data_IF_360588665636
#
_entry.id   IF_360588665636
#
_cell.length_a   1.000
_cell.length_b   1.000
_cell.length_c   1.000
_cell.angle_alpha   90.00
_cell.angle_beta   90.00
_cell.angle_gamma   90.00
#
_symmetry.space_group_name_H-M   'P 1'
#
loop_
_entity.id
_entity.type
_entity.pdbx_description
1 polymer ?
#
# COMPACT_ATOMS: atom_id res chain seq x y z
N UNK A 1 40.41 -6.74 -16.79
CA UNK A 1 40.71 -7.89 -16.00
C UNK A 1 40.36 -7.50 -14.43
N UNK A 2 39.74 -8.10 -14.05
CA UNK A 2 39.82 -9.34 -12.69
C UNK A 2 38.87 -8.24 -11.42
N UNK A 3 37.67 -7.94 -11.24
CA UNK A 3 37.57 -7.65 -10.15
C UNK A 3 36.26 -8.36 -9.19
N UNK A 4 35.78 -9.76 -10.34
CA UNK A 4 35.07 -10.72 -10.02
C UNK A 4 35.20 -11.85 -9.25
N UNK A 5 36.66 -12.03 -9.31
CA UNK A 5 36.70 -13.07 -8.73
C UNK A 5 37.15 -13.40 -7.27
N UNK A 6 37.53 -12.53 -6.56
CA UNK A 6 37.58 -12.60 -5.03
C UNK A 6 36.20 -12.74 -4.41
N UNK A 7 35.07 -11.50 -5.01
CA UNK A 7 34.13 -11.27 -3.88
C UNK A 7 32.89 -12.95 -4.20
N UNK A 8 32.88 -13.43 -5.00
CA UNK A 8 32.35 -14.94 -5.31
C UNK A 8 33.40 -15.99 -4.29
N UNK A 9 34.77 -15.92 -4.59
CA UNK A 9 35.49 -16.86 -3.71
C UNK A 9 35.29 -16.71 -2.17
N UNK A 10 34.83 -15.58 -1.57
CA UNK A 10 34.89 -15.11 -0.34
C UNK A 10 33.23 -15.47 0.08
N UNK A 11 32.47 -15.26 -0.97
CA UNK A 11 31.30 -15.72 -0.54
C UNK A 11 30.97 -17.49 -0.66
N UNK A 12 31.53 -17.90 -1.07
CA UNK A 12 31.40 -19.56 -1.34
C UNK A 12 32.67 -20.64 0.06
N UNK A 13 33.62 -19.18 0.25
CA UNK A 13 34.38 -19.96 1.44
C UNK A 13 33.40 -19.45 3.25
N UNK A 14 32.49 -18.47 2.76
CA UNK A 14 32.09 -18.52 3.95
C UNK A 14 30.55 -19.37 3.92
N UNK A 15 30.25 -19.64 2.55
CA UNK A 15 28.69 -21.41 2.56
C UNK A 15 29.11 -22.15 3.04
N UNK A 16 30.64 -22.72 2.82
CA UNK A 16 31.38 -23.87 2.99
C UNK A 16 31.84 -23.43 4.74
N UNK A 17 32.46 -22.61 5.13
CA UNK A 17 32.59 -22.40 6.39
C UNK A 17 31.04 -22.59 7.47
N UNK A 18 29.67 -21.85 6.86
CA UNK A 18 28.76 -22.41 7.40
C UNK A 18 28.25 -24.08 7.29
N UNK A 19 28.91 -24.56 6.33
CA UNK A 19 28.53 -25.78 6.57
C UNK A 19 29.18 -26.81 6.88
N UNK A 20 30.71 -26.60 7.62
CA UNK A 20 31.36 -27.40 8.35
C UNK A 20 31.15 -26.75 10.17
N UNK A 21 30.90 -25.42 10.32
CA UNK A 21 31.32 -24.95 11.42
C UNK A 21 29.54 -24.36 12.20
N UNK A 22 28.91 -23.92 11.38
CA UNK A 22 27.78 -24.23 11.73
C UNK A 22 26.63 -25.08 12.08
N UNK A 23 26.61 -24.38 13.95
CA UNK A 23 25.59 -25.22 14.42
C UNK A 23 24.30 -24.96 13.94
N UNK A 24 23.19 -25.73 14.05
CA UNK A 24 22.15 -26.15 13.87
C UNK A 24 21.52 -24.85 13.98
N UNK A 25 21.01 -23.90 13.04
CA UNK A 25 20.01 -22.53 12.76
C UNK A 25 19.10 -23.73 12.37
N UNK A 26 18.31 -24.21 13.12
CA UNK A 26 16.59 -24.32 12.78
C UNK A 26 16.62 -23.36 11.33
N UNK A 27 16.49 -23.96 10.11
CA UNK A 27 15.89 -22.98 9.24
C UNK A 27 14.35 -23.22 9.82
N UNK A 28 13.77 -22.26 10.04
CA UNK A 28 12.88 -21.80 10.13
C UNK A 28 12.09 -22.25 9.06
N UNK A 29 11.09 -22.98 8.64
CA UNK A 29 10.65 -23.45 7.81
C UNK A 29 10.43 -22.50 7.20
N UNK A 30 10.26 -22.04 5.75
CA UNK A 30 9.28 -21.23 5.33
C UNK A 30 8.33 -22.08 5.31
N UNK A 31 7.14 -21.81 6.52
CA UNK A 31 6.16 -22.09 6.74
C UNK A 31 5.40 -21.22 5.70
N UNK A 32 4.81 -22.14 4.19
CA UNK A 32 4.13 -22.23 3.35
C UNK A 32 2.36 -21.28 4.39
N UNK A 33 2.56 -20.35 4.80
CA UNK A 33 1.55 -20.13 5.89
C UNK A 33 0.55 -20.32 5.28
N UNK A 34 -0.47 -21.24 5.59
CA UNK A 34 -1.37 -22.11 4.83
C UNK A 34 -2.19 -20.94 4.78
N UNK A 35 -2.57 -20.23 3.33
CA UNK A 35 -3.72 -19.35 3.29
C UNK A 35 -5.11 -20.05 3.49
N UNK A 36 -5.36 -18.75 5.13
CA UNK A 36 -6.48 -18.96 5.89
C UNK A 36 -7.53 -18.49 4.37
N UNK A 37 -8.69 -19.68 4.25
CA UNK A 37 -9.92 -19.22 3.55
C UNK A 37 -10.53 -17.78 4.50
N UNK A 38 -10.80 -16.74 3.74
CA UNK A 38 -10.85 -15.19 4.80
C UNK A 38 -10.24 -14.90 5.97
N UNK A 39 -10.19 -13.60 5.83
CA UNK A 39 -9.75 -12.91 6.93
C UNK A 39 -9.90 -11.49 6.81
N UNK A 40 -10.08 -11.17 7.85
CA UNK A 40 -9.75 -9.10 8.14
C UNK A 40 -8.15 -9.24 9.33
N UNK A 41 -8.48 -7.99 8.26
CA UNK A 41 -6.78 -7.08 9.01
C UNK A 41 -6.93 -5.92 9.02
N UNK A 42 -7.12 -5.64 10.82
CA UNK A 42 -7.34 -4.41 10.90
C UNK A 42 -5.82 -3.82 11.19
N UNK A 43 -6.16 -2.34 10.75
CA UNK A 43 -4.80 -2.19 10.65
C UNK A 43 -4.45 -1.25 11.98
N UNK A 44 -5.34 -1.28 13.14
CA UNK A 44 -4.91 -0.50 14.33
C UNK A 44 -4.33 -2.10 15.39
N UNK A 45 -4.83 -3.18 14.89
CA UNK A 45 -3.83 -4.49 15.33
C UNK A 45 -2.42 -4.65 14.73
N UNK A 46 -2.17 -3.98 13.42
CA UNK A 46 -0.86 -4.13 13.39
C UNK A 46 -0.26 -2.46 13.39
N UNK A 47 -0.28 -1.86 13.81
CA UNK A 47 0.41 -1.08 15.19
C UNK A 47 -0.21 0.73 14.38
N UNK A 48 -1.24 0.90 13.50
CA UNK A 48 -1.74 2.36 13.33
C UNK A 48 -2.18 2.63 13.95
N UNK A 49 -1.92 4.33 14.72
CA UNK A 49 -2.18 4.89 15.52
C UNK A 49 -3.42 6.05 14.77
N UNK A 50 -5.04 6.00 14.91
CA UNK A 50 -5.57 7.26 14.49
C UNK A 50 -5.61 8.38 15.02
N UNK A 51 -4.30 9.17 14.87
CA UNK A 51 -4.14 10.31 15.54
C UNK A 51 -3.99 11.54 14.38
N UNK A 52 -4.15 11.34 13.34
CA UNK A 52 -3.58 12.92 12.12
C UNK A 52 -2.64 12.95 12.16
N UNK A 53 -1.39 12.25 12.67
CA UNK A 53 -0.09 12.39 12.76
C UNK A 53 0.95 11.86 12.54
N UNK A 54 1.00 10.37 12.92
CA UNK A 54 1.06 9.09 12.99
C UNK A 54 1.26 8.97 11.19
N UNK A 55 2.22 8.65 10.40
CA UNK A 55 2.67 8.11 9.89
C UNK A 55 2.28 6.39 9.34
N UNK A 56 1.07 6.27 8.89
CA UNK A 56 0.39 4.43 9.02
C UNK A 56 0.71 4.04 7.46
N UNK A 57 1.77 4.36 6.67
CA UNK A 57 1.39 3.91 5.34
C UNK A 57 1.98 2.35 5.35
N UNK A 58 2.77 2.33 6.35
CA UNK A 58 3.83 0.59 6.49
C UNK A 58 2.21 -0.18 7.07
N UNK A 59 1.73 0.53 8.13
CA UNK A 59 0.55 -0.46 8.64
C UNK A 59 -0.53 -0.71 7.09
N UNK A 60 -0.39 -0.09 6.85
CA UNK A 60 -2.08 -0.27 5.47
C UNK A 60 -1.34 -1.20 4.53
N UNK A 61 -0.15 -0.93 3.98
CA UNK A 61 0.77 -1.84 3.03
C UNK A 61 0.98 -3.35 4.04
N UNK A 62 0.61 -3.56 4.48
CA UNK A 62 1.41 -4.72 5.84
C UNK A 62 -0.57 -5.43 5.57
N UNK A 63 -1.39 -4.55 6.27
CA UNK A 63 -2.55 -5.37 5.74
C UNK A 63 -2.69 -5.73 4.24
N UNK A 64 -2.60 -4.95 3.33
CA UNK A 64 -3.07 -4.99 2.49
C UNK A 64 -2.03 -6.55 1.82
N UNK A 65 -1.05 -6.51 1.56
CA UNK A 65 0.01 -7.79 1.52
C UNK A 65 -0.37 -9.09 1.97
N UNK A 66 -0.96 -9.09 3.58
CA UNK A 66 -1.74 -10.09 3.67
C UNK A 66 -2.75 -10.66 3.71
N UNK A 67 -3.87 -9.51 3.41
CA UNK A 67 -4.88 -9.47 2.57
C UNK A 67 -4.72 -10.49 1.30
N UNK A 68 -3.99 -9.56 0.43
CA UNK A 68 -3.70 -10.14 -0.47
C UNK A 68 -3.16 -11.33 -1.22
N UNK A 69 -2.57 -12.26 0.09
CA UNK A 69 -1.68 -13.89 0.07
C UNK A 69 -2.35 -14.36 0.52
N UNK A 70 -3.76 -14.38 0.83
CA UNK A 70 -5.03 -15.06 1.27
C UNK A 70 -5.87 -15.15 0.39
N UNK A 71 -6.41 -16.69 0.39
CA UNK A 71 -7.24 -17.26 -0.54
C UNK A 71 -8.94 -16.80 -0.32
N UNK A 72 -9.80 -16.66 -0.82
CA UNK A 72 -11.59 -15.99 -0.27
C UNK A 72 -11.72 -14.95 -0.50
N UNK A 73 -12.61 -13.91 0.36
CA UNK A 73 -12.45 -12.71 0.83
C UNK A 73 -12.09 -12.31 2.23
N UNK A 74 -10.94 -11.60 1.69
CA UNK A 74 -10.24 -10.48 2.66
C UNK A 74 -10.84 -9.26 2.90
N UNK A 75 -10.61 -8.98 3.72
CA UNK A 75 -10.74 -7.73 4.28
C UNK A 75 -9.66 -6.96 4.87
N UNK A 76 -9.37 -5.77 4.08
CA UNK A 76 -8.90 -4.78 4.95
C UNK A 76 -9.48 -3.72 5.29
N UNK A 77 -9.28 -3.30 7.47
CA UNK A 77 -10.74 -2.66 8.15
C UNK A 77 -9.12 -1.54 8.37
N UNK A 78 -10.06 -0.60 8.24
CA UNK A 78 -9.52 1.06 8.41
C UNK A 78 -10.38 1.01 10.15
N UNK A 79 -10.33 1.04 11.00
CA UNK A 79 -11.90 1.57 11.70
C UNK A 79 -11.67 3.11 11.74
N UNK A 80 -12.62 3.24 13.06
CA UNK A 80 -12.75 4.82 13.43
C UNK A 80 -11.67 5.27 13.97
N UNK A 81 -10.91 6.92 13.06
CA UNK A 81 -9.83 6.97 13.61
C UNK A 81 -9.31 7.71 12.82
N UNK A 82 -8.33 9.13 13.08
CA UNK A 82 -7.37 9.55 11.86
C UNK A 82 -6.15 9.05 11.41
N UNK A 83 -6.15 8.36 10.40
CA UNK A 83 -5.08 7.76 9.68
C UNK A 83 -4.40 8.26 8.90
N UNK A 84 -3.03 8.84 9.07
CA UNK A 84 -1.84 9.52 7.98
C UNK A 84 -1.79 8.73 7.42
N UNK A 85 -1.57 8.74 6.00
CA UNK A 85 -0.78 8.05 4.91
C UNK A 85 -0.64 8.56 3.69
N UNK A 86 0.77 8.23 3.35
CA UNK A 86 1.44 8.41 1.95
C UNK A 86 1.09 7.82 0.64
N UNK A 87 1.78 7.54 -0.57
CA UNK A 87 1.53 6.88 -0.74
C UNK A 87 0.95 5.19 -0.79
N UNK A 88 -0.29 5.05 -1.43
CA UNK A 88 -0.26 3.61 -1.32
C UNK A 88 0.06 3.05 -2.49
N UNK A 89 0.31 1.96 -3.00
CA UNK A 89 0.24 1.09 -4.22
C UNK A 89 0.31 -0.37 -3.86
N UNK A 90 -1.55 -0.87 -3.74
CA UNK A 90 -1.87 -1.85 -4.31
C UNK A 90 -1.58 -2.79 -5.09
N UNK A 91 -0.46 -3.15 -5.25
CA UNK A 91 -0.01 -4.01 -6.81
C UNK A 91 0.15 -5.34 -6.63
N UNK A 92 -0.49 -5.97 -5.61
CA UNK A 92 -0.02 -7.28 -5.38
C UNK A 92 -1.47 -8.12 -6.21
N UNK A 93 -1.30 -9.08 -6.80
CA UNK A 93 -2.12 -9.96 -7.48
C UNK A 93 -2.90 -10.75 -5.88
N UNK A 94 -3.95 -10.28 -5.39
CA UNK A 94 -4.64 -10.56 -4.60
C UNK A 94 -5.45 -12.23 -4.87
N UNK A 95 -5.03 -13.11 -4.40
CA UNK A 95 -5.50 -14.71 -4.60
C UNK A 95 -6.88 -15.11 -4.37
N UNK A 96 -7.44 -13.92 -3.96
CA UNK A 96 -8.95 -13.46 -3.66
C UNK A 96 -9.80 -11.92 -3.96
N UNK A 97 -11.18 -12.43 -3.62
CA UNK A 97 -11.60 -11.01 -3.59
C UNK A 97 -11.22 -10.44 -1.97
N UNK A 98 -10.61 -8.80 -2.13
CA UNK A 98 -10.47 -7.76 -1.51
C UNK A 98 -12.04 -6.70 -1.20
N UNK A 99 -12.05 -6.80 -0.08
CA UNK A 99 -12.87 -5.26 0.58
C UNK A 99 -12.00 -4.54 1.17
N UNK A 100 -11.94 -3.45 1.21
CA UNK A 100 -11.43 -2.23 1.79
C UNK A 100 -12.26 -1.70 2.48
N UNK A 101 -12.58 -2.17 3.65
CA UNK A 101 -13.47 -1.51 4.28
C UNK A 101 -12.88 -0.05 5.36
N UNK A 102 -13.55 1.45 4.67
CA UNK A 102 -13.22 2.47 5.48
C UNK A 102 -14.40 3.01 6.38
N UNK A 103 -14.16 2.79 7.55
CA UNK A 103 -15.22 3.35 8.84
C UNK A 103 -14.58 4.60 9.21
N UNK A 104 -13.21 4.78 9.03
CA UNK A 104 -12.44 6.22 9.59
C UNK A 104 -11.96 7.27 8.58
N UNK A 105 -10.98 7.80 8.73
CA UNK A 105 -10.39 8.76 7.97
C UNK A 105 -8.77 8.29 7.65
N UNK A 106 -8.70 8.17 6.56
CA UNK A 106 -7.51 8.29 5.87
C UNK A 106 -7.26 9.40 5.32
N UNK A 107 -5.77 10.11 5.83
CA UNK A 107 -5.56 11.58 5.37
C UNK A 107 -4.38 11.44 4.41
N UNK A 108 -4.09 12.02 3.68
CA UNK A 108 -3.18 11.80 2.46
C UNK A 108 -2.18 12.71 3.04
N UNK A 109 -1.11 12.05 2.92
CA UNK A 109 0.08 12.93 3.50
C UNK A 109 0.02 14.50 2.54
N UNK A 110 0.00 15.74 3.57
CA UNK A 110 0.65 16.68 2.51
C UNK A 110 1.74 17.63 1.68
N UNK A 111 3.25 16.32 2.26
CA UNK A 111 4.31 16.55 1.87
C UNK A 111 4.12 16.11 0.38
N UNK A 112 4.43 16.82 -0.59
CA UNK A 112 4.38 16.56 -1.90
C UNK A 112 5.74 15.49 -2.48
N UNK A 113 6.95 15.83 -1.61
CA UNK A 113 8.17 14.82 -1.88
C UNK A 113 7.71 13.23 -1.68
N UNK A 114 6.74 12.94 -0.87
CA UNK A 114 6.74 11.90 -0.37
C UNK A 114 5.61 10.80 -1.96
N UNK A 115 5.50 11.64 -2.42
CA UNK A 115 5.01 11.47 -3.80
C UNK A 115 5.93 10.80 -5.11
N UNK A 116 5.91 9.88 -5.94
CA UNK A 116 6.73 9.74 -7.17
C UNK A 116 6.27 10.74 -8.14
N UNK A 117 6.89 11.06 -8.97
CA UNK A 117 6.92 11.80 -10.43
C UNK A 117 5.70 11.29 -10.71
N UNK A 118 4.51 11.76 -11.34
CA UNK A 118 2.94 11.16 -11.53
C UNK A 118 2.68 10.35 -10.50
N UNK A 119 2.90 10.14 -8.92
CA UNK A 119 2.30 9.46 -8.07
C UNK A 119 1.06 9.66 -7.92
N UNK A 120 0.37 8.60 -7.67
CA UNK A 120 -0.56 8.56 -7.03
C UNK A 120 -0.96 8.60 -5.54
N UNK A 121 -2.05 8.70 -4.95
CA UNK A 121 -2.11 8.78 -3.50
C UNK A 121 -2.69 7.05 -3.74
N UNK A 122 -3.61 6.61 -4.00
CA UNK A 122 -3.76 5.39 -4.08
C UNK A 122 -4.24 4.75 -5.11
N UNK A 123 -3.31 3.56 -5.64
CA UNK A 123 -3.05 3.16 -6.39
C UNK A 123 -3.57 1.51 -6.19
N UNK A 124 -4.46 1.29 -7.17
CA UNK A 124 -5.12 -0.50 -7.07
C UNK A 124 -4.72 -0.39 -8.14
N UNK A 125 -4.08 -1.89 -8.62
CA UNK A 125 -3.35 -2.50 -10.11
C UNK A 125 -3.64 -3.76 -9.92
N UNK A 126 -4.29 -4.16 -11.28
CA UNK A 126 -4.59 -5.78 -11.05
C UNK A 126 -5.50 -6.78 -10.05
N UNK A 127 -6.53 -6.42 -9.41
CA UNK A 127 -6.99 -6.60 -8.76
C UNK A 127 -8.50 -7.08 -9.27
N UNK A 128 -9.03 -8.88 -9.23
CA UNK A 128 -10.38 -8.95 -9.44
C UNK A 128 -11.24 -9.39 -8.27
N UNK A 129 -12.56 -8.74 -8.49
CA UNK A 129 -13.71 -8.16 -7.20
C UNK A 129 -12.74 -7.82 -5.95
N UNK A 130 -12.82 -6.42 -6.65
CA UNK A 130 -12.98 -5.18 -5.57
C UNK A 130 -14.17 -4.48 -4.91
N UNK A 131 -13.94 -4.40 -3.55
CA UNK A 131 -14.60 -3.40 -2.88
C UNK A 131 -14.23 -2.71 -2.02
N UNK A 132 -14.04 -1.13 -2.35
CA UNK A 132 -14.14 -0.27 -1.69
C UNK A 132 -15.53 0.28 -0.86
N UNK A 133 -15.53 0.05 0.24
CA UNK A 133 -16.92 0.52 1.02
C UNK A 133 -16.83 1.01 2.37
N UNK A 134 -17.92 1.20 3.24
CA UNK A 134 -17.40 2.01 4.41
C UNK A 134 -18.29 3.51 4.84
N UNK A 135 -18.28 4.09 6.00
CA UNK A 135 -18.80 5.34 6.36
C UNK A 135 -17.53 6.41 6.69
N UNK A 136 -16.37 6.11 5.98
CA UNK A 136 -15.44 6.97 6.15
C UNK A 136 -15.04 7.90 5.17
N UNK A 137 -13.71 8.23 5.08
CA UNK A 137 -13.41 9.58 3.88
C UNK A 137 -12.04 9.11 3.59
N UNK A 138 -12.22 9.31 2.69
CA UNK A 138 -10.85 9.43 1.63
C UNK A 138 -10.40 10.96 1.40
N UNK A 139 -9.56 11.37 2.37
CA UNK A 139 -9.11 13.11 2.71
C UNK A 139 -7.87 13.28 1.94
N UNK A 140 -7.76 13.96 0.42
CA UNK A 140 -7.01 14.32 -0.41
C UNK A 140 -6.21 15.22 0.58
N UNK A 141 -6.26 16.06 0.95
CA UNK A 141 -5.61 16.93 1.90
C UNK A 141 -5.44 18.06 1.00
N UNK A 142 -5.84 18.24 -0.17
CA UNK A 142 -5.91 19.17 -1.43
C UNK A 142 -5.79 20.48 -1.50
N UNK A 143 -6.34 21.41 -0.48
CA UNK A 143 -6.49 22.79 0.13
C UNK A 143 -4.88 23.34 0.62
N UNK A 144 -4.41 21.92 1.35
CA UNK A 144 -2.88 22.58 1.47
C UNK A 144 -1.94 22.65 0.22
N UNK A 145 -2.53 22.35 -1.11
CA UNK A 145 -1.09 22.18 -2.21
C UNK A 145 -1.78 22.59 -3.42
N UNK A 146 -2.96 22.85 -3.27
CA UNK A 146 -3.90 23.37 -4.39
C UNK A 146 -3.07 25.15 -5.30
N UNK A 147 -2.40 25.89 -4.31
CA UNK A 147 -1.54 26.78 -5.09
C UNK A 147 -0.23 26.42 -5.32
N UNK A 148 0.43 24.93 -5.22
CA UNK A 148 1.31 24.25 -6.16
C UNK A 148 0.67 23.94 -7.75
N UNK A 149 -0.35 23.66 -7.72
CA UNK A 149 -0.57 23.50 -9.49
C UNK A 149 -0.18 24.51 -10.13
N UNK A 150 0.31 24.12 -11.62
CA UNK A 150 0.54 25.21 -12.31
C UNK A 150 0.37 24.63 -13.98
N UNK A 151 -0.29 23.90 -13.91
CA UNK A 151 -1.24 23.20 -15.07
C UNK A 151 -2.06 24.54 -15.80
N UNK A 152 -2.61 25.47 -15.27
CA UNK A 152 -3.68 26.50 -16.06
C UNK A 152 -1.92 27.51 -16.80
N UNK A 153 -1.35 27.47 -16.17
CA UNK A 153 0.10 28.33 -16.50
C UNK A 153 1.45 27.70 -17.88
N UNK A 154 1.31 26.58 -17.57
CA UNK A 154 2.46 25.44 -18.05
C UNK A 154 2.30 24.09 -18.76
N UNK A 155 1.74 23.66 -19.82
CA UNK A 155 1.82 22.90 -20.40
C UNK A 155 2.87 21.68 -20.24
N UNK A 156 3.72 21.72 -19.24
CA UNK A 156 4.86 20.66 -19.49
C UNK A 156 4.80 20.61 -17.15
N UNK A 157 3.22 21.06 -16.56
CA UNK A 157 3.50 21.13 -15.20
C UNK A 157 3.56 20.02 -14.57
N UNK A 158 4.26 19.73 -12.90
CA UNK A 158 3.60 18.50 -12.32
C UNK A 158 2.39 18.60 -12.32
N UNK A 159 1.66 17.41 -12.39
CA UNK A 159 0.55 16.96 -12.20
C UNK A 159 0.40 16.53 -10.66
N UNK A 160 -0.69 17.36 -9.67
CA UNK A 160 -0.90 16.64 -8.55
C UNK A 160 -1.60 15.28 -8.14
N UNK A 161 -1.26 14.67 -6.84
CA UNK A 161 -1.51 13.10 -7.11
C UNK A 161 -3.30 13.02 -7.07
N UNK A 162 -3.59 12.35 -7.93
CA UNK A 162 -5.36 11.46 -8.03
C UNK A 162 -4.99 11.06 -6.75
N UNK A 163 -6.83 10.96 -6.15
CA UNK A 163 -7.01 10.46 -4.93
C UNK A 163 -6.80 9.05 -4.60
N UNK A 164 -7.56 8.43 -6.08
CA UNK A 164 -8.10 6.76 -5.58
C UNK A 164 -8.11 6.58 -7.42
N UNK A 165 -6.85 5.59 -7.91
CA UNK A 165 -6.43 5.68 -9.09
C UNK A 165 -6.47 3.69 -9.21
N UNK A 166 -7.56 3.07 -10.00
CA UNK A 166 -7.79 1.95 -10.42
C UNK A 166 -7.72 1.55 -11.70
N UNK A 167 -6.62 0.64 -12.06
CA UNK A 167 -5.88 -0.02 -13.26
C UNK A 167 -6.21 -1.44 -13.08
N UNK A 168 -6.51 -1.82 -14.38
CA UNK A 168 -7.14 -3.25 -14.81
C UNK A 168 -7.77 -4.01 -13.44
N UNK A 169 -8.77 -3.06 -13.24
CA UNK A 169 -9.64 -3.90 -12.09
C UNK A 169 -10.57 -4.64 -12.70
N UNK A 170 -11.23 -5.50 -12.43
CA UNK A 170 -12.37 -6.71 -13.15
C UNK A 170 -13.55 -6.51 -12.24
N UNK A 171 -14.54 -6.16 -12.38
CA UNK A 171 -15.40 -6.41 -10.99
C UNK A 171 -15.74 -5.59 -9.73
N UNK A 172 -15.00 -3.98 -9.85
CA UNK A 172 -15.03 -3.25 -8.68
C UNK A 172 -16.24 -2.34 -8.62
N UNK A 173 -16.12 -2.20 -7.04
CA UNK A 173 -16.97 -1.66 -6.69
C UNK A 173 -16.02 -0.31 -5.60
N UNK A 174 -17.11 0.64 -5.81
CA UNK A 174 -16.69 2.19 -4.40
C UNK A 174 -17.86 2.43 -4.14
N UNK A 175 -18.65 2.13 -2.99
CA UNK A 175 -19.68 2.34 -2.43
C UNK A 175 -19.51 3.50 -1.31
N UNK A 176 -20.44 3.98 -0.69
CA UNK A 176 -20.54 4.36 0.61
C UNK A 176 -19.40 5.41 1.13
N UNK A 177 -18.12 5.84 0.85
CA UNK A 177 -17.04 6.08 1.32
C UNK A 177 -17.27 7.57 0.58
N UNK A 178 -16.62 8.86 1.19
CA UNK A 178 -16.75 9.88 0.98
C UNK A 178 -15.25 9.83 0.15
N UNK A 179 -15.37 10.66 -1.00
CA UNK A 179 -14.13 11.26 -1.67
C UNK A 179 -14.09 13.02 -0.85
N UNK A 180 -13.05 13.43 -0.68
CA UNK A 180 -12.83 14.78 0.50
C UNK A 180 -11.58 15.39 -0.34
N UNK A 181 -11.95 16.21 -0.65
CA UNK A 181 -10.26 17.26 -0.76
C UNK A 181 -9.39 17.06 -1.48
N UNK A 182 -9.48 16.05 -2.42
CA UNK A 182 -8.49 15.53 -3.62
C UNK A 182 -7.20 17.03 -3.73
N UNK A 183 -6.32 16.42 -3.98
CA UNK A 183 -5.13 17.32 -4.42
C UNK A 183 -5.14 16.91 -5.94
N UNK A 184 -5.77 16.38 -6.69
CA UNK A 184 -6.04 16.91 -8.12
C UNK A 184 -7.96 16.26 -8.55
N UNK A 185 -7.76 14.95 -9.04
CA UNK A 185 -8.78 13.92 -9.35
C UNK A 185 -9.26 13.07 -8.36
N UNK A 186 -10.79 12.93 -7.64
CA UNK A 186 -10.83 12.48 -6.64
C UNK A 186 -10.80 11.14 -7.24
N UNK A 187 -11.32 10.09 -8.28
CA UNK A 187 -11.33 9.11 -9.07
C UNK A 187 -10.60 9.29 -10.41
N UNK A 188 -9.50 8.26 -10.65
CA UNK A 188 -9.56 7.74 -12.06
C UNK A 188 -9.29 6.25 -12.23
N UNK A 189 -9.74 5.77 -13.66
CA UNK A 189 -10.38 4.39 -13.46
C UNK A 189 -10.19 4.01 -15.29
#
# INVERSE_FOLDING_TARGET
MACTDNAMRDLFLLVLFCIVHGEKEESKGIDAKASRPGGSFDITKLGASGNGKTDNTKDVQEACASACGGTGKQTILIPKGDFLVGQLNFTCPCKGDVTIQVDGNLLATMDLSQYKEHGKWIEILRVDNLVITGKGNLDGQGPAVWSKNSCTKKYDCKILPNSLVMYFVNNGEVSGVTLLNSKFFHMNM
#
